data_IF_674397347991
#
_entry.id   IF_674397347991
#
_cell.length_a   1.000
_cell.length_b   1.000
_cell.length_c   1.000
_cell.angle_alpha   90.00
_cell.angle_beta   90.00
_cell.angle_gamma   90.00
#
_symmetry.space_group_name_H-M   'P 1'
#
loop_
_entity.id
_entity.type
_entity.pdbx_description
1 polymer ?
#
# COMPACT_ATOMS: atom_id res chain seq x y z
N UNK A 1 -10.48 18.15 -8.51
CA UNK A 1 -11.30 17.40 -9.38
C UNK A 1 -12.05 16.22 -8.73
N UNK A 2 -13.02 15.92 -8.83
CA UNK A 2 -14.38 15.02 -8.82
C UNK A 2 -14.56 13.69 -9.66
N UNK A 3 -13.68 12.66 -9.18
CA UNK A 3 -14.20 11.06 -10.07
C UNK A 3 -15.48 10.64 -9.59
N UNK A 4 -16.42 10.69 -10.80
CA UNK A 4 -17.90 10.69 -10.80
C UNK A 4 -17.82 9.05 -10.48
N UNK A 5 -18.48 9.06 -9.46
CA UNK A 5 -18.95 6.87 -9.51
C UNK A 5 -18.05 6.97 -8.29
N UNK A 6 -17.08 7.48 -7.74
CA UNK A 6 -15.90 7.05 -6.89
C UNK A 6 -16.29 6.42 -5.45
N UNK A 7 -16.21 5.12 -5.03
CA UNK A 7 -16.78 4.86 -3.83
C UNK A 7 -15.87 4.03 -2.66
N UNK A 8 -15.24 5.06 -1.88
CA UNK A 8 -14.34 4.41 -1.10
C UNK A 8 -15.09 3.94 0.26
N UNK A 9 -13.97 2.51 0.38
CA UNK A 9 -14.82 1.97 2.05
C UNK A 9 -13.40 1.04 2.24
N UNK A 10 -13.59 0.87 3.86
CA UNK A 10 -13.01 -0.18 4.17
C UNK A 10 -13.93 -1.49 4.35
N UNK A 11 -13.33 -2.95 3.26
CA UNK A 11 -13.66 -3.50 3.67
C UNK A 11 -14.08 -4.44 4.75
N UNK A 12 -15.24 -5.17 4.39
CA UNK A 12 -15.82 -6.45 5.58
C UNK A 12 -15.53 -7.62 5.34
N UNK A 13 -16.52 -8.22 6.01
CA UNK A 13 -16.83 -9.95 6.16
C UNK A 13 -17.24 -10.01 4.93
N UNK A 14 -18.10 -9.55 4.08
CA UNK A 14 -19.41 -9.49 3.24
C UNK A 14 -18.62 -9.98 2.03
N UNK A 15 -17.57 -8.89 1.97
CA UNK A 15 -16.15 -8.58 1.10
C UNK A 15 -15.40 -10.44 1.37
N UNK A 16 -15.15 -11.04 1.84
CA UNK A 16 -14.43 -12.01 2.22
C UNK A 16 -15.59 -13.80 1.16
N UNK A 17 -15.05 -13.12 -0.14
CA UNK A 17 -16.32 -14.35 -0.97
C UNK A 17 -14.77 -14.40 -2.20
N UNK A 18 -15.11 -15.85 -2.73
CA UNK A 18 -14.28 -15.90 -3.57
C UNK A 18 -14.27 -15.14 -4.82
N UNK A 19 -15.10 -14.54 -5.75
CA UNK A 19 -15.09 -13.60 -6.54
C UNK A 19 -15.02 -12.35 -6.45
N UNK A 20 -14.88 -11.94 -5.24
CA UNK A 20 -13.70 -10.39 -4.63
C UNK A 20 -12.38 -10.50 -4.06
N UNK A 21 -12.38 -11.80 -3.45
CA UNK A 21 -11.17 -12.23 -2.99
C UNK A 21 -10.14 -12.21 -4.53
N UNK A 22 -10.28 -13.30 -5.86
CA UNK A 22 -9.87 -13.45 -7.03
C UNK A 22 -9.72 -12.00 -7.52
N UNK A 23 -10.57 -10.98 -7.41
CA UNK A 23 -10.19 -10.17 -8.34
C UNK A 23 -9.01 -9.23 -7.26
N UNK A 24 -9.08 -9.01 -6.17
CA UNK A 24 -8.27 -7.90 -5.35
C UNK A 24 -7.17 -8.40 -5.50
N UNK A 25 -6.95 -10.23 -5.69
CA UNK A 25 -5.57 -9.96 -4.98
C UNK A 25 -4.57 -10.18 -6.74
N UNK A 26 -5.75 -10.62 -7.42
CA UNK A 26 -5.39 -10.67 -8.96
C UNK A 26 -4.40 -9.53 -9.12
N UNK A 27 -5.53 -8.36 -9.26
CA UNK A 27 -4.76 -7.10 -9.41
C UNK A 27 -3.66 -6.36 -8.76
N UNK A 28 -3.29 -7.07 -7.36
CA UNK A 28 -2.46 -6.19 -6.56
C UNK A 28 -0.93 -6.95 -7.74
N UNK A 29 -0.98 -8.64 -7.28
CA UNK A 29 -0.14 -9.21 -7.89
C UNK A 29 0.35 -8.93 -9.52
N UNK A 30 -0.61 -8.93 -10.05
CA UNK A 30 -0.24 -7.97 -11.36
C UNK A 30 0.47 -6.25 -11.46
N UNK A 31 0.23 -5.82 -10.19
CA UNK A 31 0.92 -4.25 -10.42
C UNK A 31 2.17 -4.54 -9.92
N UNK A 32 2.30 -5.40 -8.58
CA UNK A 32 3.69 -5.48 -8.33
C UNK A 32 4.21 -6.52 -8.82
N UNK A 33 3.97 -7.31 -10.05
CA UNK A 33 4.64 -7.97 -10.57
C UNK A 33 5.51 -7.83 -11.81
N UNK A 34 4.89 -6.00 -12.19
CA UNK A 34 6.04 -5.10 -13.02
C UNK A 34 6.89 -4.14 -11.87
N UNK A 35 5.90 -3.79 -11.15
CA UNK A 35 6.67 -2.87 -10.17
C UNK A 35 7.81 -2.96 -9.51
N UNK A 36 8.02 -4.35 -9.26
CA UNK A 36 8.80 -5.14 -7.95
C UNK A 36 9.65 -6.41 -8.80
N UNK A 37 9.63 -6.11 -10.25
CA UNK A 37 9.75 -7.30 -10.78
C UNK A 37 11.49 -7.04 -10.80
N UNK A 38 12.50 -6.55 -10.59
CA UNK A 38 13.95 -6.30 -10.67
C UNK A 38 14.30 -6.85 -9.24
N UNK A 39 13.07 -6.68 -8.12
CA UNK A 39 13.51 -7.36 -6.68
C UNK A 39 13.49 -8.31 -6.44
N UNK A 40 12.50 -9.05 -6.73
CA UNK A 40 11.71 -10.13 -6.98
C UNK A 40 12.18 -11.41 -7.66
N UNK A 41 12.74 -12.62 -7.05
CA UNK A 41 12.76 -13.85 -7.39
C UNK A 41 11.16 -14.07 -8.95
N UNK A 42 11.23 -15.18 -9.91
CA UNK A 42 9.97 -15.07 -10.77
C UNK A 42 9.36 -15.83 -10.28
N UNK A 43 7.88 -15.90 -10.37
CA UNK A 43 6.39 -16.16 -9.31
C UNK A 43 6.43 -15.96 -8.17
N UNK A 44 7.26 -14.63 -7.64
CA UNK A 44 7.07 -14.12 -6.02
C UNK A 44 5.41 -13.51 -6.80
N UNK A 45 4.48 -13.75 -5.15
CA UNK A 45 3.18 -12.91 -5.11
C UNK A 45 3.27 -12.33 -3.89
N UNK A 46 2.69 -11.13 -3.96
CA UNK A 46 3.19 -10.36 -3.05
C UNK A 46 1.58 -10.54 -2.09
N UNK A 47 0.33 -11.55 -2.48
CA UNK A 47 -0.08 -11.24 -1.73
C UNK A 47 -1.12 -12.79 -2.25
N UNK A 48 -1.62 -13.77 -0.91
CA UNK A 48 -2.41 -14.54 -1.60
C UNK A 48 -3.90 -14.63 -0.81
N UNK A 49 -4.70 -15.52 -1.19
CA UNK A 49 -5.97 -15.23 -0.68
C UNK A 49 -6.67 -15.14 0.62
N UNK A 50 -5.39 -15.72 0.96
CA UNK A 50 -6.19 -16.17 2.48
C UNK A 50 -5.45 -15.00 3.37
N UNK A 51 -3.77 -14.69 3.14
CA UNK A 51 -3.76 -13.19 3.85
C UNK A 51 -4.41 -12.27 3.20
N UNK A 52 -5.04 -11.87 1.86
CA UNK A 52 -5.88 -11.22 2.14
C UNK A 52 -7.23 -11.15 2.97
N UNK A 53 -8.12 -12.33 3.01
CA UNK A 53 -9.17 -12.38 3.74
C UNK A 53 -8.69 -12.02 5.07
N UNK A 54 -7.61 -12.55 5.70
CA UNK A 54 -7.21 -12.46 7.30
C UNK A 54 -7.13 -10.52 7.30
N UNK A 55 -6.47 -9.80 6.72
CA UNK A 55 -6.34 -8.43 6.37
C UNK A 55 -7.78 -8.03 6.03
N UNK A 56 -8.84 -8.51 5.77
CA UNK A 56 -10.18 -7.83 5.66
C UNK A 56 -11.10 -8.21 6.83
N UNK A 57 -10.52 -9.32 6.93
CA UNK A 57 -11.33 -9.54 8.50
C UNK A 57 -11.20 -8.90 10.28
N UNK A 58 -9.53 -7.87 9.54
CA UNK A 58 -8.85 -6.79 11.05
C UNK A 58 -9.58 -5.98 10.03
N UNK A 59 -10.06 -5.70 8.96
CA UNK A 59 -10.44 -3.98 8.73
C UNK A 59 -9.49 -3.57 7.72
N UNK A 60 -8.06 -4.04 7.80
CA UNK A 60 -6.77 -3.48 7.24
C UNK A 60 -7.35 -3.15 5.56
N UNK A 61 -7.87 -3.69 4.75
CA UNK A 61 -8.07 -2.96 3.76
C UNK A 61 -8.62 -1.92 3.22
N UNK A 62 -8.67 -0.95 2.19
CA UNK A 62 -9.18 -0.11 2.12
C UNK A 62 -9.59 -0.15 0.55
N UNK A 63 -10.55 -0.32 -0.44
CA UNK A 63 -10.56 -0.09 -1.68
C UNK A 63 -11.21 1.12 -2.05
N UNK A 64 -11.28 1.32 -3.63
CA UNK A 64 -11.85 2.82 -4.40
C UNK A 64 -12.26 1.94 -5.49
N UNK A 65 -13.67 1.46 -5.86
CA UNK A 65 -14.44 1.09 -6.76
C UNK A 65 -14.99 2.53 -7.56
N UNK A 66 -14.69 2.79 -8.73
CA UNK A 66 -15.41 3.85 -10.00
C UNK A 66 -16.30 3.03 -10.74
N UNK A 67 -17.82 3.08 -10.66
CA UNK A 67 -18.40 2.84 -11.35
C UNK A 67 -18.74 1.02 -11.14
N UNK A 68 -18.99 0.98 -9.54
CA UNK A 68 -18.78 -0.63 -9.15
C UNK A 68 -17.54 -0.95 -9.81
N UNK A 69 -16.14 -0.88 -10.76
CA UNK A 69 -15.05 -1.47 -11.08
C UNK A 69 -14.14 -1.27 -9.88
N UNK A 70 -13.55 -2.17 -9.34
CA UNK A 70 -12.81 -2.49 -8.63
C UNK A 70 -10.87 -1.88 -9.44
N UNK A 71 -10.66 0.06 -8.39
CA UNK A 71 -10.17 0.28 -9.60
C UNK A 71 -8.85 0.68 -8.57
N UNK A 72 -8.92 0.32 -7.26
CA UNK A 72 -7.35 0.64 -6.55
C UNK A 72 -7.78 0.06 -5.04
N UNK A 73 -6.29 -0.02 -4.21
CA UNK A 73 -6.77 -0.22 -2.55
C UNK A 73 -5.54 -0.16 -2.24
N UNK A 74 -5.51 0.14 -1.12
CA UNK A 74 -4.32 0.34 0.13
C UNK A 74 -4.81 -0.90 1.21
N UNK A 75 -3.53 -1.00 2.22
CA UNK A 75 -3.51 -2.21 3.31
C UNK A 75 -3.04 -0.41 4.37
N UNK A 76 -3.92 -0.80 5.51
CA UNK A 76 -3.56 -0.17 6.20
C UNK A 76 -3.70 -1.02 8.11
N UNK A 77 -2.90 -0.72 8.60
CA UNK A 77 -2.29 -1.53 9.61
C UNK A 77 -2.42 0.25 11.11
N UNK A 78 -2.91 -0.10 12.04
CA UNK A 78 -2.92 0.43 13.28
C UNK A 78 -1.88 0.01 14.08
N UNK A 79 -0.66 0.34 14.16
CA UNK A 79 0.45 -0.40 14.52
C UNK A 79 0.71 -0.05 16.03
N UNK A 80 0.05 1.17 16.91
CA UNK A 80 -0.01 1.09 18.39
C UNK A 80 -0.67 2.25 18.48
N UNK A 81 -0.78 3.05 19.72
CA UNK A 81 -1.80 3.94 19.62
C UNK A 81 -1.55 5.18 19.00
N UNK A 82 0.03 5.67 18.97
CA UNK A 82 0.13 6.54 18.09
C UNK A 82 0.62 6.62 16.59
N UNK A 83 0.53 5.40 15.79
CA UNK A 83 1.47 4.94 14.87
C UNK A 83 0.19 4.30 14.04
N UNK A 84 0.07 5.06 12.79
CA UNK A 84 -0.78 3.91 11.76
C UNK A 84 0.30 3.96 10.67
N UNK A 85 0.26 2.94 9.67
CA UNK A 85 0.56 2.69 8.58
C UNK A 85 0.17 1.75 7.90
N UNK A 86 0.24 2.72 6.40
CA UNK A 86 -0.21 2.15 5.09
C UNK A 86 0.79 1.27 4.28
N UNK A 87 0.49 0.67 3.09
CA UNK A 87 1.35 0.19 2.21
C UNK A 87 0.39 -0.61 1.44
N UNK A 88 1.20 -1.55 0.52
CA UNK A 88 0.19 -2.18 -0.80
C UNK A 88 -0.82 -1.15 -1.31
N UNK A 89 -0.57 0.16 -1.60
CA UNK A 89 -0.74 0.60 -2.43
C UNK A 89 -0.76 0.69 -3.68
N UNK A 90 -2.05 0.16 -4.60
CA UNK A 90 -2.24 -0.28 -5.90
C UNK A 90 -3.47 0.21 -6.61
N UNK A 91 -3.13 0.43 -7.96
CA UNK A 91 -4.20 1.20 -8.41
C UNK A 91 -3.77 0.14 -9.40
N UNK A 92 -4.93 -0.31 -10.28
CA UNK A 92 -5.33 -0.59 -11.22
C UNK A 92 -4.88 -0.21 -12.80
N UNK A 93 -4.03 -0.28 -13.86
CA UNK A 93 -3.56 0.25 -15.10
C UNK A 93 -4.33 0.55 -15.60
N UNK A 94 -5.62 0.20 -16.07
CA UNK A 94 -6.98 1.41 -16.71
C UNK A 94 -7.32 2.05 -15.91
N UNK A 95 -6.85 2.15 -14.39
CA UNK A 95 -7.13 3.74 -14.09
C UNK A 95 -5.88 4.88 -13.22
N UNK A 96 -5.10 4.39 -13.56
CA UNK A 96 -3.53 5.07 -13.54
C UNK A 96 -4.02 6.39 -14.22
N UNK A 97 -3.26 7.39 -13.62
CA UNK A 97 -3.48 9.34 -13.90
C UNK A 97 -4.56 9.74 -13.15
N UNK A 98 -5.23 9.05 -12.70
CA UNK A 98 -6.73 9.54 -12.63
C UNK A 98 -6.62 9.98 -10.39
N UNK A 99 -5.77 10.07 -9.93
CA UNK A 99 -5.02 10.61 -8.55
C UNK A 99 -5.26 9.80 -7.56
N UNK A 100 -6.20 8.54 -8.45
CA UNK A 100 -6.63 7.70 -6.56
C UNK A 100 -5.71 7.16 -5.49
N UNK A 101 -4.56 6.77 -6.35
CA UNK A 101 -3.25 6.72 -4.98
C UNK A 101 -3.31 8.00 -4.41
N UNK A 102 -3.37 9.43 -4.48
CA UNK A 102 -3.86 10.10 -3.58
C UNK A 102 -4.35 10.29 -2.44
N UNK A 103 -5.79 9.92 -3.23
CA UNK A 103 -7.11 9.86 -3.02
C UNK A 103 -7.16 8.60 -1.81
N UNK A 104 -6.77 7.61 -1.71
CA UNK A 104 -6.94 6.54 -1.35
C UNK A 104 -5.81 7.05 0.19
N UNK A 105 -4.35 7.57 -0.28
CA UNK A 105 -3.50 7.63 0.42
C UNK A 105 -4.25 8.98 2.38
N UNK A 106 -4.82 10.19 1.64
CA UNK A 106 -5.67 10.98 2.19
C UNK A 106 -6.43 10.45 2.73
N UNK A 107 -7.50 9.46 2.31
CA UNK A 107 -8.70 8.53 3.12
C UNK A 107 -8.00 7.53 4.32
N UNK A 108 -6.59 7.18 4.12
CA UNK A 108 -6.38 6.41 5.33
C UNK A 108 -5.71 7.46 6.05
N UNK A 109 -5.19 8.45 5.83
CA UNK A 109 -4.43 9.40 6.93
C UNK A 109 -5.82 9.59 7.57
N UNK A 110 -6.83 10.20 6.88
CA UNK A 110 -8.01 10.70 7.47
C UNK A 110 -8.54 9.86 8.68
N UNK A 111 -8.91 8.37 8.04
CA UNK A 111 -9.16 7.01 8.77
C UNK A 111 -8.24 7.09 10.23
N UNK A 112 -6.69 7.02 10.21
CA UNK A 112 -6.35 7.27 11.39
C UNK A 112 -6.25 8.09 12.20
N UNK A 113 -6.34 8.99 11.73
CA UNK A 113 -7.17 10.94 12.28
C UNK A 113 -8.52 10.14 13.31
N UNK A 114 -9.43 9.54 12.76
CA UNK A 114 -10.50 9.17 13.49
C UNK A 114 -10.43 7.93 14.07
N UNK A 115 -9.39 7.30 14.17
CA UNK A 115 -8.97 6.11 14.98
C UNK A 115 -7.89 6.69 16.31
N UNK A 116 -7.77 7.65 16.21
CA UNK A 116 -6.97 8.61 17.23
C UNK A 116 -5.25 8.65 16.87
N UNK A 117 -4.71 8.31 15.51
CA UNK A 117 -3.81 8.25 15.47
C UNK A 117 -3.27 9.45 15.42
N UNK A 118 -2.23 9.88 15.53
CA UNK A 118 -1.25 11.03 15.27
C UNK A 118 -0.03 11.05 14.22
N UNK A 119 0.71 9.94 13.80
CA UNK A 119 1.51 9.74 12.95
C UNK A 119 0.53 8.62 11.53
N UNK A 120 1.10 8.83 10.94
CA UNK A 120 1.25 7.79 9.59
C UNK A 120 2.63 7.57 8.94
N UNK A 121 3.25 6.37 8.45
CA UNK A 121 3.87 5.35 8.53
C UNK A 121 3.95 4.89 7.20
N UNK A 122 5.02 4.77 6.24
CA UNK A 122 4.94 4.08 5.24
C UNK A 122 6.46 3.49 5.00
N UNK A 123 6.26 2.33 4.10
CA UNK A 123 7.76 2.18 4.41
C UNK A 123 8.05 1.47 2.51
N UNK A 124 9.11 1.70 2.11
CA UNK A 124 9.02 1.77 0.61
C UNK A 124 10.65 0.04 0.77
N UNK A 125 10.25 -0.50 0.38
CA UNK A 125 11.16 -1.31 -0.63
C UNK A 125 11.89 -1.27 -1.51
N UNK A 126 13.38 -0.72 -1.38
CA UNK A 126 14.51 -0.57 -2.28
C UNK A 126 15.44 -1.00 -2.42
N UNK A 127 16.26 -1.41 -3.97
CA UNK A 127 17.07 -1.79 -4.08
C UNK A 127 18.43 -1.26 -3.12
N UNK A 128 19.71 -1.90 -2.90
CA UNK A 128 20.52 -1.34 -1.94
C UNK A 128 21.67 -0.73 -3.11
N UNK A 129 21.77 -0.99 -4.40
CA UNK A 129 22.60 -0.43 -5.34
C UNK A 129 22.23 0.05 -7.02
N UNK A 130 20.64 -0.27 -7.29
CA UNK A 130 20.24 -0.32 -8.47
C UNK A 130 19.09 0.96 -8.10
N UNK A 131 19.24 2.09 -9.30
CA UNK A 131 17.94 2.42 -9.30
C UNK A 131 16.69 2.33 -10.09
N UNK A 132 15.67 2.84 -9.01
CA UNK A 132 13.89 2.18 -10.09
C UNK A 132 13.62 3.48 -10.09
N UNK A 133 12.97 3.83 -11.33
CA UNK A 133 12.22 5.11 -11.73
C UNK A 133 10.98 5.36 -10.82
N UNK A 134 10.02 4.16 -10.32
CA UNK A 134 9.22 3.80 -10.21
C UNK A 134 9.16 3.92 -8.70
N UNK A 135 10.17 3.82 -8.25
CA UNK A 135 10.71 3.99 -6.77
C UNK A 135 10.79 5.42 -6.46
N UNK A 136 11.60 6.06 -7.39
CA UNK A 136 11.88 7.56 -6.93
C UNK A 136 10.85 8.44 -7.05
N UNK A 137 9.99 8.24 -8.09
CA UNK A 137 8.29 8.86 -8.45
C UNK A 137 7.66 9.16 -7.20
N UNK A 138 7.94 7.55 -6.52
CA UNK A 138 6.52 6.70 -5.14
C UNK A 138 7.81 8.26 -4.18
N UNK A 139 9.02 7.97 -3.90
CA UNK A 139 9.67 8.70 -3.23
C UNK A 139 9.85 10.54 -3.06
N UNK A 140 9.48 11.12 -4.25
CA UNK A 140 9.43 12.20 -4.76
C UNK A 140 7.88 12.46 -4.35
N UNK A 141 6.91 11.71 -4.64
CA UNK A 141 5.47 11.81 -4.73
C UNK A 141 5.27 11.86 -2.84
N UNK A 142 5.84 10.95 -2.19
CA UNK A 142 5.83 10.85 -0.87
C UNK A 142 6.01 11.96 0.07
N UNK A 143 7.47 12.44 -0.32
CA UNK A 143 8.10 13.68 0.49
C UNK A 143 7.06 15.08 -0.49
N UNK A 144 6.24 15.93 -1.58
CA UNK A 144 5.33 15.86 -1.26
C UNK A 144 4.24 16.11 -0.88
N UNK A 145 3.84 15.40 -0.27
CA UNK A 145 2.06 14.37 0.27
C UNK A 145 2.76 15.06 2.11
N UNK A 146 4.00 15.34 2.49
CA UNK A 146 4.39 15.60 3.81
C UNK A 146 4.90 14.59 4.28
N UNK A 147 5.56 12.86 3.60
CA UNK A 147 6.17 12.26 4.25
C UNK A 147 7.79 12.92 4.66
N UNK A 148 8.29 12.63 5.47
CA UNK A 148 9.70 12.83 5.73
C UNK A 148 10.87 11.22 6.27
N UNK A 149 11.48 11.28 5.86
CA UNK A 149 12.26 10.21 6.01
C UNK A 149 12.83 9.92 7.21
N UNK A 150 12.45 8.75 7.73
CA UNK A 150 12.44 8.15 9.36
C UNK A 150 13.93 7.39 10.18
N UNK A 151 13.64 6.48 8.79
CA UNK A 151 14.59 5.28 9.44
C UNK A 151 14.99 4.44 7.71
N UNK A 152 15.65 4.35 7.84
CA UNK A 152 16.67 2.96 7.38
C UNK A 152 16.50 1.21 7.66
N UNK A 153 16.25 0.42 7.31
CA UNK A 153 16.61 -0.60 8.36
C UNK A 153 16.76 -2.09 7.03
N UNK A 154 17.90 -2.65 6.98
CA UNK A 154 18.39 -3.83 5.96
C UNK A 154 16.97 -4.61 6.04
N UNK A 155 16.56 -5.01 4.84
CA UNK A 155 15.97 -6.15 4.74
C UNK A 155 16.44 -7.19 5.23
N UNK A 156 17.37 -7.88 5.29
CA UNK A 156 17.90 -9.08 5.65
C UNK A 156 17.70 -9.23 7.52
N UNK A 157 17.78 -7.88 8.28
CA UNK A 157 17.36 -8.34 9.07
C UNK A 157 15.99 -8.25 9.81
N UNK A 158 15.21 -8.29 8.92
CA UNK A 158 13.54 -7.81 9.25
C UNK A 158 12.93 -9.09 8.97
N UNK A 159 12.79 -9.85 7.51
CA UNK A 159 12.70 -11.17 7.19
C UNK A 159 13.45 -12.27 6.63
N UNK A 160 14.17 -12.84 7.25
CA UNK A 160 15.13 -13.72 6.58
C UNK A 160 14.36 -14.70 5.69
N UNK A 161 13.43 -14.98 6.19
CA UNK A 161 12.58 -15.99 5.11
C UNK A 161 12.51 -15.63 3.75
N UNK A 162 11.94 -13.94 4.10
CA UNK A 162 11.44 -13.63 2.45
C UNK A 162 12.75 -13.17 2.04
N UNK A 163 13.91 -12.70 2.12
CA UNK A 163 15.12 -12.75 1.77
C UNK A 163 15.84 -13.74 0.77
N UNK A 164 15.68 -14.91 1.19
CA UNK A 164 15.78 -15.95 0.04
C UNK A 164 15.17 -16.06 -1.51
N UNK A 165 14.11 -14.97 -1.36
CA UNK A 165 13.09 -14.69 -2.48
C UNK A 165 13.53 -13.14 -3.55
N UNK A 166 14.79 -12.24 -2.61
CA UNK A 166 15.12 -11.58 -3.16
C UNK A 166 16.01 -11.84 -4.62
N UNK A 167 15.94 -11.03 -5.56
CA UNK A 167 17.06 -11.30 -6.44
C UNK A 167 18.34 -9.91 -6.42
N UNK A 168 18.36 -8.76 -5.75
CA UNK A 168 18.99 -7.83 -5.25
C UNK A 168 18.59 -7.66 -3.60
N UNK A 169 19.75 -7.35 -2.88
CA UNK A 169 19.92 -6.71 -1.18
C UNK A 169 18.75 -5.72 -1.61
N UNK A 170 17.74 -5.17 -0.28
CA UNK A 170 17.31 -4.35 -0.43
C UNK A 170 17.09 -3.32 0.73
N UNK A 171 17.06 -2.37 1.00
CA UNK A 171 16.63 -1.87 2.18
C UNK A 171 15.31 -2.00 2.29
N UNK A 172 14.33 -1.55 3.80
CA UNK A 172 13.60 -0.70 4.07
C UNK A 172 13.46 0.99 4.36
N UNK A 173 13.24 2.02 3.48
CA UNK A 173 13.36 3.40 4.17
C UNK A 173 12.13 3.55 4.42
N UNK A 174 11.89 3.44 5.76
CA UNK A 174 10.69 4.41 6.65
C UNK A 174 10.52 6.04 6.54
N UNK A 175 9.05 6.04 5.89
CA UNK A 175 8.55 7.58 6.22
C UNK A 175 7.50 8.02 7.03
N UNK A 176 7.81 8.75 7.85
CA UNK A 176 6.72 9.65 8.84
C UNK A 176 5.99 10.98 8.18
N UNK A 177 4.70 10.96 8.53
CA UNK A 177 3.83 12.36 8.38
C UNK A 177 3.36 12.19 9.97
N UNK A 178 3.47 13.35 10.80
CA UNK A 178 2.27 14.22 11.29
C UNK A 178 1.15 14.28 11.01
N UNK A 179 0.13 13.51 11.67
CA UNK A 179 -1.30 13.52 11.35
C UNK A 179 -1.93 15.25 11.81
N UNK A 180 -2.41 15.68 11.31
CA UNK A 180 -2.80 16.69 11.77
C UNK A 180 -4.78 16.72 11.77
N UNK A 181 -5.57 17.29 12.72
CA UNK A 181 -6.58 17.73 12.01
C UNK A 181 -6.82 18.67 11.09
N UNK A 182 -7.27 18.58 9.34
CA UNK A 182 -7.45 19.59 8.83
C UNK A 182 -7.93 20.68 9.35
N UNK A 183 -8.16 21.34 9.65
CA UNK A 183 -9.31 22.62 10.36
C UNK A 183 -10.39 22.92 9.36
#
# INVERSE_FOLDING_TARGET
MIINGLILRICNDADINDGFLRKLTSMINQVFLVAEAEIWKENHQRIDRRMLAEMIKKREIMVAEVNNILAACVHIKLLNHSVAKFGMLTVAPAFKGKKLGSILVKEVEQYAIKKGRSKMRLELLTPKENYNPGKQFLLKWYKRIGYHFFKQLSFDEIDPKENENLRVSCFFNLYEKDLTMEQ
#
